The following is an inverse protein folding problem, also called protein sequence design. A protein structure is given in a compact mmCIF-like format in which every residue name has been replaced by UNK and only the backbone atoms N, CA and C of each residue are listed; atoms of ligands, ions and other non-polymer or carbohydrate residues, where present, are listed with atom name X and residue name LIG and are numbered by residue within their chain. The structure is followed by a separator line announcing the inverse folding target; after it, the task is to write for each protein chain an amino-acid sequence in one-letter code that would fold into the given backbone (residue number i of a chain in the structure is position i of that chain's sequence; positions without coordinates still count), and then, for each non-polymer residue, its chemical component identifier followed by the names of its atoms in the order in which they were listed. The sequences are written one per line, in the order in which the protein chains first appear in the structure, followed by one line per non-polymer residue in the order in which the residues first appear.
data_IF_401588265956
#
_entry.id   IF_401588265956
#
_cell.length_a   1.000
_cell.length_b   1.000
_cell.length_c   1.000
_cell.angle_alpha   90.00
_cell.angle_beta   90.00
_cell.angle_gamma   90.00
#
_symmetry.space_group_name_H-M   'P 1'
#
loop_
_entity.id
_entity.type
_entity.pdbx_description
1 polymer ?
#
# COMPACT_ATOMS: atom_id res chain seq x y z
N UNK A 1 -6.87 -31.09 23.23
CA UNK A 1 -5.54 -31.30 22.01
C UNK A 1 -4.97 -29.97 21.42
N UNK A 2 -3.91 -30.22 21.26
CA UNK A 2 -3.30 -28.77 20.64
C UNK A 2 -2.01 -29.57 19.41
N UNK A 3 -2.55 -29.63 18.20
CA UNK A 3 -2.27 -30.69 17.24
C UNK A 3 -1.54 -30.11 16.10
N UNK A 4 -1.37 -28.19 15.71
CA UNK A 4 -0.22 -28.07 15.30
C UNK A 4 0.05 -27.13 15.10
N UNK A 5 1.10 -26.59 14.97
CA UNK A 5 1.97 -24.89 15.20
C UNK A 5 1.84 -24.40 13.52
N UNK A 6 1.10 -23.21 13.91
CA UNK A 6 1.00 -22.31 13.02
C UNK A 6 1.87 -21.49 12.78
N UNK A 7 2.43 -20.81 11.63
CA UNK A 7 3.32 -19.53 11.62
C UNK A 7 2.34 -18.36 10.87
N UNK A 8 2.32 -17.43 12.21
CA UNK A 8 1.61 -16.48 11.82
C UNK A 8 1.91 -15.41 11.51
N UNK A 9 2.19 -14.38 10.43
CA UNK A 9 3.35 -13.11 10.16
C UNK A 9 2.63 -11.68 10.52
N UNK A 10 2.34 -11.90 11.51
CA UNK A 10 2.43 -10.54 12.79
C UNK A 10 2.48 -10.49 14.08
N UNK A 11 2.64 -9.70 14.72
CA UNK A 11 2.91 -9.65 16.44
C UNK A 11 1.54 -10.17 16.90
N UNK A 12 0.85 -11.06 17.11
CA UNK A 12 -0.18 -11.80 17.31
C UNK A 12 0.01 -10.97 19.40
N UNK A 13 -0.79 -10.83 19.72
CA UNK A 13 -2.66 -11.35 19.44
C UNK A 13 -2.93 -10.09 17.90
N UNK A 14 -2.17 -9.31 17.73
CA UNK A 14 -2.47 -8.24 16.56
C UNK A 14 -2.57 -8.69 15.13
N UNK A 15 -3.40 -8.48 14.74
CA UNK A 15 -3.63 -9.17 13.06
C UNK A 15 -4.14 -10.09 12.34
N UNK A 16 -5.18 -11.42 13.89
CA UNK A 16 -5.49 -12.54 13.91
C UNK A 16 -6.13 -12.37 12.16
N UNK A 17 -5.67 -13.60 11.34
CA UNK A 17 -6.59 -13.62 10.04
C UNK A 17 -5.72 -14.15 8.90
N UNK A 18 -6.54 -13.41 7.72
CA UNK A 18 -6.12 -14.04 6.50
C UNK A 18 -5.24 -12.53 5.35
N UNK A 19 -5.09 -11.72 6.18
CA UNK A 19 -3.84 -10.70 5.62
C UNK A 19 -3.24 -9.85 6.11
N UNK A 20 -2.39 -10.29 7.47
CA UNK A 20 -2.10 -10.08 8.05
C UNK A 20 -0.50 -8.78 8.16
N UNK A 21 0.13 -9.11 6.93
CA UNK A 21 1.42 -8.58 6.22
C UNK A 21 0.45 -7.38 5.82
N UNK A 22 -0.45 -7.34 5.36
CA UNK A 22 -0.78 -6.00 4.05
C UNK A 22 -1.51 -5.13 4.92
N UNK A 23 -2.65 -5.75 6.46
CA UNK A 23 -3.27 -4.99 7.22
C UNK A 23 -2.78 -4.15 7.75
N UNK A 24 -0.97 -4.61 8.56
CA UNK A 24 -0.01 -4.06 8.82
C UNK A 24 0.70 -2.70 8.10
N UNK A 25 0.91 -3.04 6.94
CA UNK A 25 1.27 -2.28 5.99
C UNK A 25 0.29 -0.94 5.76
N UNK A 26 -0.98 -1.36 5.83
CA UNK A 26 -1.40 -0.11 5.12
C UNK A 26 -2.38 0.42 6.37
N UNK A 27 -2.04 -0.16 7.93
CA UNK A 27 -2.53 0.74 9.13
C UNK A 27 -1.20 1.83 9.08
N UNK A 28 0.01 1.46 8.76
CA UNK A 28 1.10 1.86 9.17
C UNK A 28 1.74 2.00 10.23
N UNK A 29 2.23 0.81 10.75
CA UNK A 29 2.77 0.48 11.82
C UNK A 29 4.28 0.55 11.16
N UNK A 30 5.03 1.22 12.56
CA UNK A 30 6.08 1.35 12.45
C UNK A 30 7.13 0.07 12.67
N UNK A 31 6.47 -0.87 13.30
CA UNK A 31 6.78 -2.27 13.91
C UNK A 31 6.06 -3.25 13.45
N UNK A 32 6.16 -4.70 12.82
CA UNK A 32 5.42 -5.67 12.80
C UNK A 32 6.65 -7.04 13.06
N UNK A 33 6.08 -8.13 12.82
CA UNK A 33 6.50 -9.25 13.20
C UNK A 33 5.85 -10.68 12.87
N UNK A 34 6.87 -11.53 13.16
CA UNK A 34 6.45 -13.25 12.76
C UNK A 34 5.59 -13.56 14.49
N UNK A 35 5.14 -14.09 14.62
CA UNK A 35 4.28 -15.19 15.61
C UNK A 35 4.37 -16.83 15.50
N UNK A 36 4.83 -17.56 15.47
CA UNK A 36 4.90 -18.59 16.10
C UNK A 36 3.87 -19.18 16.82
N UNK A 37 2.76 -19.80 16.42
CA UNK A 37 1.59 -20.16 17.74
C UNK A 37 1.09 -21.67 17.87
N UNK A 38 0.59 -22.39 19.02
CA UNK A 38 -0.19 -23.24 18.63
C UNK A 38 -1.69 -23.53 18.09
N UNK A 39 -1.79 -23.90 17.64
CA UNK A 39 -3.58 -24.02 16.71
C UNK A 39 -4.34 -24.40 17.48
N UNK A 40 -5.44 -23.77 18.36
CA UNK A 40 -6.46 -23.70 18.61
C UNK A 40 -8.08 -23.76 17.49
N UNK A 41 -7.94 -25.57 17.58
CA UNK A 41 -9.60 -25.14 16.95
C UNK A 41 -10.69 -24.45 16.63
N UNK A 42 -10.90 -24.11 17.73
CA UNK A 42 -12.44 -23.56 18.49
C UNK A 42 -11.89 -21.81 18.30
N UNK A 43 -10.64 -21.40 17.47
CA UNK A 43 -10.40 -19.98 17.59
C UNK A 43 -9.32 -19.53 16.33
N UNK A 44 -9.31 -18.78 15.32
CA UNK A 44 -8.64 -18.41 14.68
C UNK A 44 -6.97 -17.74 15.26
N UNK A 45 -5.74 -18.39 14.78
CA UNK A 45 -4.54 -17.63 15.41
C UNK A 45 -4.86 -17.09 16.71
N UNK A 46 -5.46 -17.65 17.51
CA UNK A 46 -5.74 -17.78 19.42
C UNK A 46 -5.23 -18.18 20.13
N UNK A 47 -4.10 -19.27 19.76
CA UNK A 47 -3.50 -20.22 20.51
C UNK A 47 -2.63 -19.85 21.56
N UNK A 48 -1.51 -20.36 22.05
CA UNK A 48 -0.77 -20.09 22.97
C UNK A 48 0.50 -19.87 22.09
N UNK A 49 1.49 -18.42 22.06
CA UNK A 49 2.29 -18.23 21.35
C UNK A 49 3.66 -18.74 22.12
N UNK A 50 4.37 -19.56 21.14
CA UNK A 50 5.08 -20.44 20.76
C UNK A 50 6.49 -19.49 20.68
N UNK A 51 6.72 -18.48 19.83
CA UNK A 51 7.61 -17.84 19.06
C UNK A 51 8.02 -16.71 17.97
N UNK A 52 7.76 -15.78 18.94
CA UNK A 52 7.64 -14.29 18.07
C UNK A 52 8.58 -13.36 17.93
N UNK A 53 9.39 -12.43 16.42
CA UNK A 53 9.87 -11.58 16.41
C UNK A 53 9.98 -10.55 15.97
N UNK A 54 10.09 -9.02 16.55
CA UNK A 54 9.94 -7.91 15.67
C UNK A 54 10.65 -7.78 14.14
N UNK A 55 10.23 -6.68 14.06
CA UNK A 55 10.44 -6.51 12.46
C UNK A 55 10.46 -4.93 12.62
N UNK A 56 11.62 -3.84 12.23
CA UNK A 56 11.05 -2.87 11.93
C UNK A 56 10.84 -2.33 10.61
N UNK A 57 10.08 -1.57 10.01
CA UNK A 57 8.65 -1.56 9.29
C UNK A 57 9.37 0.10 8.30
N UNK A 58 10.39 0.20 6.99
CA UNK A 58 10.74 1.02 6.66
C UNK A 58 9.56 1.70 5.34
N UNK A 59 9.93 2.40 5.01
CA UNK A 59 9.03 3.61 3.91
C UNK A 59 9.17 2.80 3.00
N UNK A 60 9.55 1.92 2.48
CA UNK A 60 9.89 1.79 0.98
C UNK A 60 9.46 0.20 0.34
N UNK A 61 9.39 -1.12 2.05
CA UNK A 61 9.20 -2.03 2.19
C UNK A 61 7.28 -1.82 1.71
N UNK A 62 7.49 -3.42 0.40
CA UNK A 62 5.82 -3.99 0.14
C UNK A 62 5.80 -5.44 0.96
N UNK A 63 4.31 -6.01 1.02
CA UNK A 63 4.02 -6.98 1.36
C UNK A 63 4.85 -8.26 0.76
N UNK A 64 5.56 -8.26 -0.44
CA UNK A 64 5.93 -9.81 -0.33
C UNK A 64 7.19 -9.84 -0.12
N UNK A 65 7.83 -9.12 -0.35
CA UNK A 65 9.27 -8.37 0.37
C UNK A 65 9.06 -9.07 2.25
N UNK A 66 8.20 -7.98 2.73
CA UNK A 66 8.45 -8.05 4.43
C UNK A 66 7.68 -9.43 4.73
N UNK A 67 6.59 -10.02 4.13
CA UNK A 67 6.66 -11.81 4.14
C UNK A 67 7.88 -12.47 4.04
N UNK A 68 8.72 -12.69 3.46
CA UNK A 68 9.99 -13.31 3.36
C UNK A 68 10.80 -13.30 5.03
N UNK A 69 10.93 -12.19 5.24
CA UNK A 69 11.82 -11.43 6.85
C UNK A 69 11.32 -12.35 7.65
N UNK A 70 10.09 -12.38 7.96
CA UNK A 70 9.09 -12.68 9.45
C UNK A 70 9.07 -14.51 9.61
N UNK A 71 10.30 -14.73 10.20
CA UNK A 71 10.76 -16.35 10.62
C UNK A 71 11.42 -16.15 12.52
N UNK A 72 10.59 -15.82 13.12
CA UNK A 72 11.05 -16.96 14.73
C UNK A 72 10.87 -16.43 15.94
N UNK A 73 10.90 -17.72 17.21
CA UNK A 73 10.62 -17.16 19.10
C UNK A 73 10.73 -15.53 19.16
N UNK A 74 10.04 -15.27 20.40
CA UNK A 74 9.26 -16.20 21.75
C UNK A 74 8.38 -15.51 22.65
N UNK A 75 7.35 -15.43 23.31
CA UNK A 75 6.06 -14.79 24.42
C UNK A 75 4.63 -15.13 24.11
N UNK A 76 4.19 -15.65 25.07
CA UNK A 76 2.34 -15.95 25.04
C UNK A 76 1.65 -14.80 24.52
N UNK A 77 0.37 -15.36 24.40
CA UNK A 77 -1.08 -13.86 23.74
C UNK A 77 -1.90 -13.53 24.95
N UNK A 78 -2.58 -12.11 24.68
CA UNK A 78 -3.33 -11.72 25.44
C UNK A 78 -4.34 -11.58 24.46
N UNK A 79 -5.72 -12.11 24.87
CA UNK A 79 -6.63 -12.70 23.78
C UNK A 79 -7.37 -10.92 23.93
N UNK A 80 -7.65 -10.03 24.57
CA UNK A 80 -8.28 -8.80 24.55
C UNK A 80 -7.63 -7.90 23.63
N UNK A 81 -6.29 -8.09 23.39
CA UNK A 81 -5.43 -7.10 22.61
C UNK A 81 -5.53 -7.92 20.94
N UNK A 82 -6.66 -8.65 20.88
CA UNK A 82 -6.35 -8.77 19.60
C UNK A 82 -7.33 -8.33 18.50
N UNK A 83 -6.58 -8.03 17.19
CA UNK A 83 -6.94 -7.35 16.37
C UNK A 83 -7.10 -8.36 15.05
N UNK A 84 -8.14 -8.01 14.01
CA UNK A 84 -8.14 -8.90 12.83
C UNK A 84 -7.52 -8.68 11.59
N UNK A 85 -7.32 -9.20 10.95
CA UNK A 85 -6.88 -8.84 9.37
C UNK A 85 -7.46 -9.74 8.75
N UNK A 86 -8.54 -9.57 7.88
CA UNK A 86 -9.62 -9.57 6.98
C UNK A 86 -9.12 -9.80 5.64
N UNK A 87 -9.35 -10.63 4.74
CA UNK A 87 -8.78 -10.96 3.57
C UNK A 87 -9.06 -10.14 2.71
N UNK A 88 -7.99 -9.62 1.92
CA UNK A 88 -8.43 -8.32 1.30
C UNK A 88 -9.43 -8.65 -0.43
N UNK A 89 -10.19 -7.22 -0.92
CA UNK A 89 -10.92 -7.61 -1.72
C UNK A 89 -10.85 -7.31 -3.16
N UNK A 90 -10.88 -7.46 -4.13
CA UNK A 90 -10.13 -6.67 -5.14
C UNK A 90 -10.83 -5.12 -5.68
N UNK A 91 -11.94 -4.74 -5.33
CA UNK A 91 -12.85 -3.62 -4.78
C UNK A 91 -12.08 -2.48 -4.08
N UNK A 92 -11.47 -3.12 -3.29
CA UNK A 92 -10.47 -2.08 -2.08
C UNK A 92 -9.15 -1.73 -3.16
N UNK A 93 -8.58 -2.23 -4.14
CA UNK A 93 -7.41 -1.88 -5.15
C UNK A 93 -7.77 -0.15 -5.31
N UNK A 94 -8.66 -0.25 -5.88
CA UNK A 94 -8.65 2.01 -5.60
C UNK A 94 -8.50 3.21 -5.03
N UNK A 95 -7.60 3.87 -5.44
CA UNK A 95 -7.32 4.71 -4.67
C UNK A 95 -8.15 6.04 -4.88
N UNK A 96 -8.53 6.74 -3.22
CA UNK A 96 -8.86 7.91 -3.74
C UNK A 96 -8.00 8.70 -3.20
N UNK A 97 -7.97 10.12 -3.99
CA UNK A 97 -7.36 11.14 -3.95
C UNK A 97 -7.39 12.44 -2.70
N UNK A 98 -8.85 11.71 -2.06
CA UNK A 98 -9.48 13.04 -1.19
C UNK A 98 -8.75 12.17 0.57
N UNK A 99 -7.75 11.32 0.40
CA UNK A 99 -7.25 10.98 1.51
C UNK A 99 -5.90 11.36 1.35
N UNK A 100 -4.73 11.14 2.62
CA UNK A 100 -3.73 11.68 2.82
C UNK A 100 -2.76 10.97 2.31
N UNK A 101 -1.67 11.35 1.48
CA UNK A 101 -0.74 10.75 1.02
C UNK A 101 -0.72 9.60 1.46
N UNK A 102 0.08 9.70 3.09
CA UNK A 102 0.42 8.61 3.69
C UNK A 102 -0.57 7.22 3.66
N UNK A 103 -1.69 7.44 3.83
CA UNK A 103 -2.94 6.71 3.60
C UNK A 103 -2.51 5.86 2.50
N UNK A 104 -2.49 6.55 1.46
CA UNK A 104 -2.53 5.78 -0.01
C UNK A 104 -1.04 5.35 -0.25
N UNK A 105 -0.17 6.05 -0.23
CA UNK A 105 1.02 5.50 0.43
C UNK A 105 1.38 3.65 1.10
N UNK A 106 0.79 3.68 2.25
CA UNK A 106 0.59 2.71 2.88
C UNK A 106 -0.21 1.80 2.16
N UNK A 107 -1.53 1.92 1.36
CA UNK A 107 -2.30 1.24 0.21
C UNK A 107 -1.77 0.27 -0.66
N UNK A 108 -0.21 1.40 -1.16
CA UNK A 108 0.50 0.86 -2.48
C UNK A 108 1.23 -0.15 -1.97
N UNK A 109 2.12 0.24 -0.90
CA UNK A 109 2.74 -0.97 -0.64
C UNK A 109 2.24 -2.49 0.47
N UNK A 110 1.12 -2.13 1.30
CA UNK A 110 0.51 -3.11 1.54
C UNK A 110 -0.09 -4.00 0.35
N UNK A 111 -0.81 -3.84 -0.61
CA UNK A 111 -1.56 -4.48 -1.94
C UNK A 111 -0.65 -4.41 -2.98
N UNK A 112 1.01 -4.33 -2.71
CA UNK A 112 1.58 -4.82 -3.83
C UNK A 112 1.53 -6.42 -4.12
N UNK A 113 2.09 -6.85 -5.55
CA UNK A 113 1.46 -8.07 -5.80
C UNK A 113 -0.03 -8.29 -6.25
N UNK A 114 -1.08 -8.49 -4.93
CA UNK A 114 -2.42 -8.56 -5.31
C UNK A 114 -3.22 -7.84 -3.85
N UNK A 115 -4.18 -7.10 -4.35
CA UNK A 115 -4.77 -7.16 -5.91
C UNK A 115 -3.87 -5.80 -6.87
N UNK A 116 -2.87 -5.19 -5.46
CA UNK A 116 -2.22 -4.08 -6.72
C UNK A 116 -3.25 -3.02 -6.03
N UNK A 117 -2.77 -1.74 -6.63
CA UNK A 117 -3.50 -0.51 -6.90
C UNK A 117 -3.77 -0.64 -7.49
N UNK A 118 -5.23 0.56 -8.06
CA UNK A 118 -5.80 1.24 -9.17
C UNK A 118 -5.92 3.05 -9.01
N UNK A 119 -5.28 3.70 -9.82
CA UNK A 119 -6.46 4.77 -10.35
C UNK A 119 -6.91 4.98 -11.46
N UNK A 120 -7.68 6.35 -11.29
CA UNK A 120 -8.14 6.75 -12.64
C UNK A 120 -8.14 8.09 -12.64
N UNK A 121 -7.98 8.70 -13.82
CA UNK A 121 -7.25 10.17 -14.16
C UNK A 121 -8.09 10.48 -15.43
N UNK A 122 -8.18 11.92 -15.44
CA UNK A 122 -8.22 12.50 -17.46
C UNK A 122 -7.02 12.99 -17.73
N UNK A 123 -6.68 12.41 -19.00
CA UNK A 123 -5.64 12.94 -19.81
C UNK A 123 -6.45 13.87 -20.78
N UNK A 124 -6.17 15.41 -20.70
CA UNK A 124 -6.43 16.42 -21.13
C UNK A 124 -5.36 16.87 -22.55
N UNK A 125 -6.00 17.28 -23.51
CA UNK A 125 -5.37 17.59 -24.87
C UNK A 125 -5.96 19.38 -24.91
N UNK A 126 -5.08 20.07 -24.77
CA UNK A 126 -5.28 21.35 -25.10
C UNK A 126 -5.76 21.46 -26.50
N UNK A 127 -4.63 20.91 -27.71
CA UNK A 127 -4.87 20.67 -28.92
C UNK A 127 -6.29 20.41 -29.51
N UNK A 128 -6.92 19.80 -29.13
CA UNK A 128 -8.01 19.24 -29.59
C UNK A 128 -9.38 18.83 -28.83
N UNK A 129 -9.03 19.48 -27.64
CA UNK A 129 -10.45 19.83 -26.28
C UNK A 129 -10.62 18.44 -25.86
N UNK A 130 -10.03 17.46 -26.51
CA UNK A 130 -9.95 15.92 -26.03
C UNK A 130 -10.34 15.28 -24.73
N UNK A 131 -11.07 14.84 -23.66
CA UNK A 131 -10.91 14.23 -22.26
C UNK A 131 -10.39 12.96 -22.71
N UNK A 132 -9.70 11.95 -22.18
CA UNK A 132 -9.75 10.46 -22.13
C UNK A 132 -9.94 9.82 -20.66
N UNK A 133 -10.61 9.41 -19.93
CA UNK A 133 -10.27 8.67 -18.94
C UNK A 133 -9.15 7.41 -19.13
N UNK A 134 -8.46 7.53 -18.45
CA UNK A 134 -7.56 6.40 -18.74
C UNK A 134 -7.02 5.55 -17.01
N UNK A 135 -6.34 4.08 -17.14
CA UNK A 135 -6.32 3.81 -15.78
C UNK A 135 -5.17 3.31 -15.70
N UNK A 136 -4.12 3.70 -14.51
CA UNK A 136 -3.04 3.19 -14.39
C UNK A 136 -2.73 1.97 -13.14
N UNK A 137 -2.21 1.17 -12.83
CA UNK A 137 -1.56 0.41 -11.67
C UNK A 137 -0.49 1.30 -11.20
N UNK A 138 -0.72 1.93 -9.84
CA UNK A 138 0.10 2.54 -9.14
C UNK A 138 1.71 1.53 -8.27
N UNK A 139 2.84 1.88 -8.65
CA UNK A 139 3.42 0.58 -8.36
C UNK A 139 4.28 0.64 -7.16
N UNK A 140 5.53 2.07 -6.94
CA UNK A 140 6.22 2.55 -6.09
C UNK A 140 5.95 3.99 -6.12
N UNK A 141 5.45 4.24 -4.48
CA UNK A 141 5.63 6.02 -4.25
C UNK A 141 6.45 6.39 -3.20
N UNK A 142 6.29 7.57 -2.56
CA UNK A 142 6.77 8.38 -1.60
C UNK A 142 5.42 8.74 -1.31
N UNK A 143 5.79 9.44 0.36
CA UNK A 143 4.95 10.77 0.88
C UNK A 143 5.89 11.99 0.77
N UNK A 144 5.09 13.38 0.70
CA UNK A 144 5.74 14.63 0.38
C UNK A 144 4.61 15.69 0.78
N UNK A 145 5.07 16.80 1.50
CA UNK A 145 4.28 18.07 1.76
C UNK A 145 4.32 18.40 0.36
N UNK A 146 3.02 18.95 0.38
CA UNK A 146 2.50 19.56 -0.97
C UNK A 146 3.17 21.23 -1.00
N UNK A 147 3.75 21.50 0.30
CA UNK A 147 4.53 23.13 0.17
C UNK A 147 5.55 23.10 -0.46
N UNK A 148 6.08 22.45 -0.75
CA UNK A 148 7.43 22.23 -1.76
C UNK A 148 7.36 22.38 -2.87
N UNK A 149 6.47 21.62 -3.23
CA UNK A 149 6.06 20.80 -4.33
C UNK A 149 4.78 21.85 -5.16
N UNK A 150 4.21 22.44 -4.90
CA UNK A 150 2.69 22.94 -5.35
C UNK A 150 2.81 24.20 -6.27
N UNK A 151 2.98 24.25 -7.53
CA UNK A 151 2.65 25.32 -8.06
C UNK A 151 1.65 25.31 -9.56
N UNK A 152 -0.07 24.19 -9.13
CA UNK A 152 -0.76 24.01 -10.15
C UNK A 152 -2.11 24.07 -9.76
N UNK A 153 -3.04 23.78 -10.35
CA UNK A 153 -4.68 23.86 -9.63
C UNK A 153 -4.82 22.44 -8.88
N UNK A 154 -5.59 22.30 -7.86
CA UNK A 154 -5.44 20.98 -7.14
C UNK A 154 -6.33 19.51 -7.55
N UNK A 155 -6.73 19.54 -8.22
CA UNK A 155 -6.71 18.78 -9.02
C UNK A 155 -6.16 18.09 -10.32
N UNK A 156 -4.56 18.55 -10.81
CA UNK A 156 -3.77 18.36 -11.42
C UNK A 156 -2.48 17.89 -11.27
N UNK A 157 -1.98 16.71 -11.51
CA UNK A 157 -0.74 16.13 -11.35
C UNK A 157 0.50 16.76 -12.07
N UNK A 158 1.06 17.31 -10.73
CA UNK A 158 2.37 17.81 -11.61
C UNK A 158 3.65 16.69 -12.24
N UNK A 159 4.76 17.56 -12.61
CA UNK A 159 6.01 16.65 -12.81
C UNK A 159 7.03 17.09 -12.03
N UNK A 160 7.82 16.71 -11.17
CA UNK A 160 9.00 17.03 -10.64
C UNK A 160 9.88 16.26 -9.92
N UNK A 161 11.33 17.05 -10.43
CA UNK A 161 12.42 15.72 -10.21
C UNK A 161 12.33 13.93 -10.32
N UNK A 162 11.65 13.65 -11.96
CA UNK A 162 11.48 12.93 -12.63
C UNK A 162 10.60 11.86 -12.32
N UNK A 163 9.31 12.09 -10.89
CA UNK A 163 7.97 12.00 -10.64
C UNK A 163 6.75 12.49 -11.32
N UNK A 164 5.45 11.84 -10.70
CA UNK A 164 4.01 12.51 -10.81
C UNK A 164 3.83 13.26 -9.42
N UNK A 165 3.46 13.93 -9.27
CA UNK A 165 3.06 14.25 -7.84
C UNK A 165 1.79 14.51 -8.03
N UNK A 166 0.70 13.83 -7.59
CA UNK A 166 -0.90 13.67 -6.89
C UNK A 166 -0.90 14.66 -5.74
N UNK A 167 -1.82 15.49 -5.96
CA UNK A 167 -2.54 16.42 -4.75
C UNK A 167 -3.08 15.26 -3.84
N UNK A 168 -2.80 15.35 -2.55
CA UNK A 168 -3.63 14.62 -1.49
C UNK A 168 -4.52 15.47 -0.43
N UNK A 169 -5.15 14.96 0.42
CA UNK A 169 -5.84 15.74 1.65
C UNK A 169 -4.69 16.14 2.59
N UNK A 170 -4.67 17.42 3.08
CA UNK A 170 -4.39 17.93 3.97
C UNK A 170 -2.57 18.24 3.92
N UNK A 171 -3.01 19.01 2.41
CA UNK A 171 -1.78 19.90 2.14
C UNK A 171 -0.18 18.52 1.49
N UNK A 172 -0.63 17.42 1.87
CA UNK A 172 0.49 16.65 1.35
C UNK A 172 0.31 15.61 -0.50
N UNK A 173 1.43 15.57 -0.87
CA UNK A 173 1.17 15.27 -1.95
C UNK A 173 1.84 13.72 -1.85
N UNK A 174 1.17 12.66 -3.21
CA UNK A 174 1.99 11.46 -3.22
C UNK A 174 2.95 11.35 -4.43
N UNK A 175 4.23 11.32 -4.46
CA UNK A 175 5.14 10.97 -4.97
C UNK A 175 4.90 9.77 -5.86
N UNK A 176 4.91 9.91 -7.33
CA UNK A 176 4.51 8.04 -7.90
C UNK A 176 5.75 8.68 -8.87
N UNK A 177 6.56 7.12 -8.38
CA UNK A 177 7.70 6.56 -9.09
C UNK A 177 7.67 6.04 -10.19
N UNK A 178 6.61 5.00 -9.95
CA UNK A 178 6.40 3.99 -11.03
C UNK A 178 4.50 3.52 -11.27
N UNK A 179 4.83 3.58 -12.52
CA UNK A 179 3.21 3.29 -12.98
C UNK A 179 3.26 2.20 -13.89
N UNK A 180 2.24 1.42 -13.62
CA UNK A 180 1.72 0.54 -15.09
C UNK A 180 0.69 0.77 -15.37
N UNK A 181 0.31 1.42 -17.03
CA UNK A 181 -0.21 1.07 -17.95
C UNK A 181 -1.40 -0.11 -18.37
N UNK A 182 -2.78 0.06 -18.06
CA UNK A 182 -3.32 -1.36 -18.96
C UNK A 182 -2.34 -2.31 -19.99
N UNK A 183 -2.43 -3.24 -19.81
CA UNK A 183 -1.51 -4.20 -21.05
C UNK A 183 0.03 -4.05 -20.82
N UNK A 184 0.53 -3.19 -20.01
CA UNK A 184 2.18 -3.08 -20.35
C UNK A 184 2.68 -3.80 -18.90
N UNK A 185 3.88 -3.41 -19.44
CA UNK A 185 4.93 -3.62 -17.97
C UNK A 185 4.90 -2.18 -17.22
N UNK A 186 5.63 -2.52 -15.64
CA UNK A 186 5.93 -1.27 -15.30
C UNK A 186 6.72 -0.02 -15.43
N UNK A 187 6.58 1.32 -15.85
CA UNK A 187 7.57 2.21 -16.01
C UNK A 187 7.79 2.71 -14.82
N UNK A 188 8.99 3.85 -15.18
CA UNK A 188 9.26 4.89 -14.48
C UNK A 188 8.35 6.05 -14.82
N UNK A 189 7.59 6.82 -13.96
CA UNK A 189 6.80 8.54 -14.07
C UNK A 189 7.76 9.07 -15.42
N UNK A 190 8.82 9.21 -15.54
CA UNK A 190 9.45 10.13 -16.62
C UNK A 190 9.19 9.44 -18.12
N UNK A 191 8.99 8.10 -17.72
CA UNK A 191 8.63 7.37 -19.20
C UNK A 191 7.16 7.13 -19.21
N UNK A 192 6.27 7.37 -18.64
CA UNK A 192 5.10 7.86 -18.49
C UNK A 192 4.83 9.10 -19.31
N UNK A 193 5.36 10.02 -18.28
CA UNK A 193 5.01 11.62 -18.49
C UNK A 193 5.64 12.10 -20.58
N UNK A 194 6.74 11.68 -20.54
CA UNK A 194 7.36 11.98 -21.81
C UNK A 194 5.84 11.60 -23.09
N UNK A 195 5.75 10.14 -22.63
CA UNK A 195 4.30 9.35 -23.76
C UNK A 195 3.04 10.45 -23.91
N UNK A 196 2.57 11.33 -22.53
CA UNK A 196 1.63 12.64 -22.71
C UNK A 196 2.06 13.55 -23.86
N UNK A 197 2.99 13.91 -23.98
CA UNK A 197 3.64 14.82 -25.32
C UNK A 197 2.97 16.26 -25.24
N UNK A 198 2.74 16.58 -23.39
CA UNK A 198 2.15 17.95 -23.44
C UNK A 198 0.66 17.99 -23.18
N UNK A 199 0.21 16.52 -23.31
CA UNK A 199 -1.18 16.37 -22.63
C UNK A 199 -1.07 16.48 -20.93
N UNK A 200 -1.92 17.31 -20.73
CA UNK A 200 -2.12 17.34 -18.90
C UNK A 200 -3.00 16.08 -18.59
N UNK A 201 -2.98 15.67 -16.97
CA UNK A 201 -3.28 14.65 -16.17
C UNK A 201 -4.24 15.46 -14.90
N UNK A 202 -5.60 14.71 -15.24
CA UNK A 202 -6.70 15.41 -13.74
C UNK A 202 -6.83 14.13 -13.19
N UNK A 203 -6.58 14.62 -11.52
CA UNK A 203 -7.19 13.31 -11.03
C UNK A 203 -8.51 12.52 -10.42
N UNK A 204 -9.50 11.92 -10.50
CA UNK A 204 -10.50 11.35 -10.63
C UNK A 204 -10.50 11.03 -9.09
#
# INVERSE_FOLDING_TARGET
MVDTVNMHPSLLPLYRGAAPVQRALQDGVPETGVTLAFTVVRKLDSGPVIASKRFQVDDLIKAPELLSFLVSIAVPQDDPKATLAPKLAPDEAWLSFDQEAFVLHNKVRAFAGWPGTCAKFVVFDDKSSQEKVLELKIITTRVCQALEIWDGEQDYVTFKKGSLMFPCKGDTALEVLEVRPSGKKAIKAAAFWNGLRGQKLQKL
#
